data_IF_065532491588
#
_entry.id   IF_065532491588
#
_cell.length_a   1.000
_cell.length_b   1.000
_cell.length_c   1.000
_cell.angle_alpha   90.00
_cell.angle_beta   90.00
_cell.angle_gamma   90.00
#
_symmetry.space_group_name_H-M   'P 1'
#
loop_
_entity.id
_entity.type
_entity.pdbx_description
1 polymer ?
#
# COMPACT_ATOMS: atom_id res chain seq x y z
N UNK A 1 30.70 59.13 29.71
CA UNK A 1 31.49 57.93 30.65
C UNK A 1 30.20 56.93 30.72
N UNK A 2 30.84 55.84 29.92
CA UNK A 2 29.43 54.96 29.41
C UNK A 2 30.16 53.46 29.64
N UNK A 3 29.64 53.08 30.32
CA UNK A 3 30.23 51.46 30.59
C UNK A 3 29.64 50.33 30.25
N UNK A 4 29.64 49.50 28.75
CA UNK A 4 28.71 48.38 28.43
C UNK A 4 29.06 47.60 29.47
N UNK A 5 27.72 46.91 30.03
CA UNK A 5 27.68 45.48 30.21
C UNK A 5 27.28 44.65 29.20
N UNK A 6 28.20 43.77 29.12
CA UNK A 6 28.38 42.39 27.92
C UNK A 6 27.33 41.43 28.55
N UNK A 7 25.92 41.39 27.73
CA UNK A 7 25.46 39.88 27.97
C UNK A 7 25.05 39.33 27.25
N UNK A 8 25.63 38.51 27.02
CA UNK A 8 26.00 36.87 25.95
C UNK A 8 24.80 36.07 25.79
N UNK A 9 24.23 36.35 24.79
CA UNK A 9 23.23 35.73 24.37
C UNK A 9 24.01 34.57 23.37
N UNK A 10 23.47 33.27 23.37
CA UNK A 10 23.73 32.42 22.84
C UNK A 10 22.65 32.42 21.58
N UNK A 11 22.91 33.11 20.02
CA UNK A 11 22.47 32.65 19.11
C UNK A 11 23.01 31.12 18.36
N UNK A 12 22.37 30.11 19.02
CA UNK A 12 22.66 28.65 17.84
C UNK A 12 21.08 28.27 17.67
N UNK A 13 20.63 28.70 16.89
CA UNK A 13 18.93 28.44 15.97
C UNK A 13 19.01 28.78 14.92
N UNK A 14 19.87 28.62 13.96
CA UNK A 14 20.04 28.63 12.90
C UNK A 14 20.08 27.47 11.58
N UNK A 15 18.94 26.69 10.71
CA UNK A 15 19.12 26.22 9.79
C UNK A 15 19.78 24.43 9.83
N UNK A 16 18.76 23.42 10.09
CA UNK A 16 18.45 22.47 9.34
C UNK A 16 17.84 22.43 8.82
N UNK A 17 18.20 22.90 7.45
CA UNK A 17 17.43 22.22 6.16
C UNK A 17 18.55 21.09 5.78
N UNK A 18 17.64 19.88 5.76
CA UNK A 18 18.09 18.46 5.24
C UNK A 18 18.32 18.77 3.93
N UNK A 19 19.03 18.74 3.75
CA UNK A 19 19.95 19.00 1.94
C UNK A 19 20.17 17.15 2.08
N UNK A 20 18.41 16.40 1.69
CA UNK A 20 18.68 14.77 1.17
C UNK A 20 19.12 15.08 -0.31
N UNK A 21 20.89 14.85 -0.44
CA UNK A 21 21.40 14.57 -1.09
C UNK A 21 21.08 12.96 -1.82
N UNK A 22 19.89 13.16 -3.13
CA UNK A 22 19.61 12.10 -3.71
C UNK A 22 20.75 11.50 -4.23
N UNK A 23 21.96 10.74 -4.25
CA UNK A 23 22.87 10.19 -5.58
C UNK A 23 21.89 9.79 -6.68
N UNK A 24 21.15 10.62 -7.11
CA UNK A 24 21.21 9.93 -8.68
C UNK A 24 21.92 9.18 -9.48
N UNK A 25 22.87 8.26 -8.97
CA UNK A 25 23.89 7.61 -10.25
C UNK A 25 22.80 7.53 -11.59
N UNK A 26 23.39 7.75 -12.66
CA UNK A 26 22.79 8.27 -14.14
C UNK A 26 22.23 7.34 -14.45
N UNK A 27 21.02 7.25 -14.72
CA UNK A 27 19.94 6.34 -15.47
C UNK A 27 19.75 7.21 -16.98
N UNK A 28 21.00 7.78 -17.55
CA UNK A 28 20.23 8.82 -18.69
C UNK A 28 21.15 7.59 -19.73
N UNK A 29 20.12 6.97 -20.24
CA UNK A 29 20.79 6.20 -21.59
C UNK A 29 19.62 5.20 -22.10
N UNK A 30 19.27 5.72 -23.50
CA UNK A 30 18.63 5.53 -24.40
C UNK A 30 16.73 4.97 -24.37
N UNK A 31 15.89 6.17 -24.32
CA UNK A 31 14.82 5.58 -24.82
C UNK A 31 15.37 5.16 -26.59
N UNK A 32 15.46 3.90 -26.74
CA UNK A 32 15.10 3.36 -28.25
C UNK A 32 13.90 2.73 -27.98
N UNK A 33 13.20 3.36 -29.13
CA UNK A 33 11.62 2.49 -29.88
C UNK A 33 12.26 1.51 -30.72
N UNK A 34 12.87 0.77 -29.65
CA UNK A 34 12.81 -0.72 -31.01
C UNK A 34 11.41 -1.31 -31.24
N UNK A 35 11.10 -1.61 -31.95
CA UNK A 35 9.68 -2.41 -31.82
C UNK A 35 10.23 -3.81 -32.04
N UNK A 36 9.07 -3.87 -31.02
CA UNK A 36 9.22 -5.58 -30.64
C UNK A 36 8.40 -6.29 -31.97
N UNK A 37 9.57 -7.15 -32.72
CA UNK A 37 8.62 -7.89 -33.53
C UNK A 37 8.55 -9.11 -32.58
N UNK A 38 7.26 -9.99 -33.10
CA UNK A 38 7.79 -11.49 -32.64
C UNK A 38 8.52 -12.41 -32.28
N UNK A 39 9.27 -12.28 -31.06
CA UNK A 39 9.77 -13.60 -31.02
C UNK A 39 9.79 -14.76 -30.69
N UNK A 40 9.98 -16.13 -31.62
CA UNK A 40 9.57 -17.26 -31.33
C UNK A 40 9.97 -17.96 -29.73
N UNK A 41 8.65 -18.70 -29.53
CA UNK A 41 8.79 -19.30 -27.75
C UNK A 41 9.67 -19.54 -27.59
N UNK A 42 10.49 -19.86 -26.78
CA UNK A 42 10.92 -20.77 -25.91
C UNK A 42 10.13 -21.33 -24.76
N UNK A 43 9.58 -22.52 -25.22
CA UNK A 43 8.80 -23.28 -24.08
C UNK A 43 9.18 -23.55 -23.07
N UNK A 44 9.38 -22.58 -22.22
CA UNK A 44 9.61 -23.45 -20.63
C UNK A 44 8.11 -23.39 -19.82
N UNK A 45 7.96 -24.82 -20.47
CA UNK A 45 6.65 -25.64 -19.95
C UNK A 45 6.79 -26.17 -18.74
N UNK A 46 6.85 -25.47 -17.84
CA UNK A 46 6.42 -25.75 -16.30
C UNK A 46 5.33 -24.77 -16.23
N UNK A 47 4.03 -25.76 -16.64
CA UNK A 47 2.79 -25.11 -16.43
C UNK A 47 2.26 -24.31 -14.46
N UNK A 48 2.85 -23.70 -13.75
CA UNK A 48 2.07 -23.25 -12.55
C UNK A 48 0.39 -23.99 -12.69
N UNK A 49 0.76 -24.71 -11.30
CA UNK A 49 -1.17 -25.11 -11.43
C UNK A 49 -1.68 -23.42 -10.83
N UNK A 50 -3.11 -23.41 -11.84
CA UNK A 50 -3.72 -22.53 -11.37
C UNK A 50 -4.29 -22.84 -9.69
N UNK A 51 -3.76 -21.62 -9.25
CA UNK A 51 -3.67 -21.32 -7.68
C UNK A 51 -5.25 -21.00 -7.88
N UNK A 52 -6.42 -21.41 -7.35
CA UNK A 52 -7.59 -20.79 -7.03
C UNK A 52 -7.65 -19.95 -6.30
N UNK A 53 -7.83 -18.37 -6.08
CA UNK A 53 -7.84 -17.66 -5.03
C UNK A 53 -8.59 -17.87 -4.10
N UNK A 54 -8.04 -17.65 -3.00
CA UNK A 54 -9.00 -18.37 -1.71
C UNK A 54 -9.71 -16.86 -0.95
N UNK A 55 -10.60 -16.11 -1.45
CA UNK A 55 -11.14 -15.40 -0.55
C UNK A 55 -11.20 -14.77 0.63
N UNK A 56 -11.01 -14.09 0.64
CA UNK A 56 -11.05 -13.56 2.46
C UNK A 56 -11.59 -11.78 2.57
N UNK A 57 -12.26 -11.75 3.33
CA UNK A 57 -13.22 -13.36 3.88
C UNK A 57 -13.77 -13.95 2.90
N UNK A 58 -14.02 -15.33 3.36
CA UNK A 58 -14.57 -15.99 2.14
C UNK A 58 -16.41 -15.82 1.86
N UNK A 59 -16.60 -15.20 0.91
CA UNK A 59 -17.56 -15.24 0.36
C UNK A 59 -19.44 -15.80 0.51
N UNK A 60 -20.36 -15.32 1.55
CA UNK A 60 -21.61 -16.03 0.97
C UNK A 60 -21.57 -16.95 -0.14
N UNK A 61 -22.41 -18.40 -0.49
CA UNK A 61 -22.58 -19.01 -1.05
C UNK A 61 -23.21 -17.97 -2.13
N UNK A 62 -23.45 -18.18 -3.72
CA UNK A 62 -23.61 -16.67 -4.54
C UNK A 62 -25.42 -16.91 -4.74
N UNK A 63 -25.56 -17.97 -4.24
CA UNK A 63 -27.03 -17.81 -4.65
C UNK A 63 -28.16 -17.44 -2.98
N UNK A 64 -27.55 -17.34 -2.04
CA UNK A 64 -27.96 -16.41 -0.79
C UNK A 64 -27.46 -15.16 -1.34
N UNK A 65 -26.31 -14.57 -2.47
CA UNK A 65 -26.33 -13.12 -2.51
C UNK A 65 -27.48 -12.39 -2.71
N UNK A 66 -27.86 -13.08 -4.09
CA UNK A 66 -29.17 -12.19 -4.66
C UNK A 66 -30.33 -12.26 -3.62
N UNK A 67 -30.05 -12.79 -2.58
CA UNK A 67 -31.28 -13.07 -1.88
C UNK A 67 -31.24 -11.76 -0.95
N UNK A 68 -29.93 -11.58 0.01
CA UNK A 68 -29.85 -10.47 0.71
C UNK A 68 -29.96 -8.87 0.34
N UNK A 69 -30.28 -8.07 1.29
CA UNK A 69 -30.76 -6.85 1.01
C UNK A 69 -29.44 -6.12 0.79
N UNK A 70 -29.08 -4.67 -0.04
CA UNK A 70 -27.85 -4.16 0.18
C UNK A 70 -27.67 -3.53 1.61
N UNK A 71 -28.16 -3.17 2.65
CA UNK A 71 -28.05 -3.26 3.84
C UNK A 71 -27.23 -4.34 4.52
N UNK A 72 -27.94 -5.75 3.82
CA UNK A 72 -26.99 -7.20 4.84
C UNK A 72 -25.66 -7.55 3.49
N UNK A 73 -25.58 -6.86 2.11
CA UNK A 73 -24.44 -6.90 1.36
C UNK A 73 -23.07 -6.20 1.95
N UNK A 74 -23.15 -4.56 2.43
CA UNK A 74 -22.27 -3.94 2.96
C UNK A 74 -21.38 -4.13 4.04
N UNK A 75 -22.22 -5.09 5.46
CA UNK A 75 -21.32 -5.52 6.18
C UNK A 75 -20.16 -6.76 5.49
N UNK A 76 -20.62 -7.21 4.56
CA UNK A 76 -20.23 -8.25 4.09
C UNK A 76 -18.90 -7.83 2.86
N UNK A 77 -18.94 -6.47 2.12
CA UNK A 77 -17.87 -5.88 1.88
C UNK A 77 -16.61 -6.32 2.00
N UNK A 78 -15.86 -6.88 1.25
CA UNK A 78 -14.09 -7.38 1.45
C UNK A 78 -13.51 -5.81 1.49
N UNK A 79 -12.44 -5.79 2.16
CA UNK A 79 -11.69 -4.61 2.38
C UNK A 79 -11.46 -4.14 1.26
N UNK A 80 -11.55 -2.56 0.78
CA UNK A 80 -10.34 -2.04 -0.47
C UNK A 80 -9.28 -2.78 -0.67
N UNK A 81 -8.37 -3.03 -1.86
CA UNK A 81 -7.63 -3.76 -2.38
C UNK A 81 -7.66 -5.58 -2.61
N UNK A 82 -8.44 -6.05 -1.81
CA UNK A 82 -8.76 -7.48 -1.84
C UNK A 82 -10.33 -7.85 -2.82
N UNK A 83 -10.90 -6.53 -3.20
CA UNK A 83 -11.89 -7.09 -4.05
C UNK A 83 -11.40 -7.09 -5.39
N UNK A 84 -10.64 -8.06 -5.53
CA UNK A 84 -10.05 -8.72 -6.95
C UNK A 84 -8.92 -9.65 -6.46
N UNK A 85 -9.12 -11.36 -7.09
CA UNK A 85 -8.50 -12.49 -7.03
C UNK A 85 -8.34 -12.63 -8.21
N UNK A 86 -7.79 -14.18 -8.81
CA UNK A 86 -7.36 -14.66 -9.56
C UNK A 86 -8.24 -16.26 -9.57
N UNK A 87 -9.38 -15.88 -10.56
CA UNK A 87 -9.56 -17.79 -10.54
C UNK A 87 -9.68 -18.07 -11.73
N UNK A 88 -8.79 -19.42 -12.12
CA UNK A 88 -9.02 -19.85 -13.32
C UNK A 88 -8.30 -19.09 -14.18
N UNK A 89 -6.82 -18.82 -13.27
CA UNK A 89 -6.11 -17.65 -13.96
C UNK A 89 -6.99 -16.15 -14.55
N UNK A 90 -7.90 -16.19 -14.61
CA UNK A 90 -8.75 -14.81 -14.73
C UNK A 90 -8.86 -13.82 -13.70
N UNK A 91 -8.62 -12.42 -14.02
CA UNK A 91 -9.03 -11.50 -12.67
C UNK A 91 -10.58 -11.51 -12.53
N UNK A 92 -11.45 -11.82 -11.64
CA UNK A 92 -12.56 -11.85 -10.77
C UNK A 92 -12.63 -10.83 -9.73
N UNK A 93 -13.68 -10.41 -9.93
CA UNK A 93 -14.29 -9.34 -8.11
C UNK A 93 -14.42 -10.60 -7.48
N UNK A 94 -14.41 -9.98 -6.28
CA UNK A 94 -15.02 -10.41 -4.74
C UNK A 94 -16.49 -10.74 -5.40
N UNK A 95 -17.77 -11.89 -4.93
CA UNK A 95 -18.78 -11.60 -5.22
C UNK A 95 -19.62 -11.30 -4.47
N UNK A 96 -18.95 -10.58 -3.25
CA UNK A 96 -19.85 -9.72 -2.43
C UNK A 96 -19.50 -7.92 -3.51
N UNK A 97 -18.70 -7.82 -3.64
CA UNK A 97 -18.58 -6.45 -4.37
C UNK A 97 -19.48 -6.51 -5.83
N UNK A 98 -19.23 -7.74 -6.91
CA UNK A 98 -19.69 -7.90 -7.82
C UNK A 98 -21.15 -7.42 -7.66
N UNK A 99 -21.93 -8.13 -6.77
CA UNK A 99 -23.33 -7.95 -6.71
C UNK A 99 -23.74 -6.50 -6.15
N UNK A 100 -22.97 -5.88 -5.33
CA UNK A 100 -22.77 -4.47 -4.33
C UNK A 100 -23.07 -4.11 -5.83
N UNK A 101 -21.90 -3.93 -6.95
CA UNK A 101 -21.81 -2.89 -7.76
C UNK A 101 -22.73 -3.23 -8.94
N UNK A 102 -23.24 -4.50 -9.10
CA UNK A 102 -23.99 -4.54 -10.50
C UNK A 102 -25.99 -4.33 -9.68
N UNK A 103 -26.09 -4.05 -8.30
CA UNK A 103 -26.99 -3.46 -7.57
C UNK A 103 -27.26 -1.80 -7.84
N UNK A 104 -26.14 -1.14 -7.41
CA UNK A 104 -25.68 -0.16 -7.74
C UNK A 104 -26.02 0.40 -9.02
N UNK A 105 -25.42 -0.06 -10.49
CA UNK A 105 -25.37 -0.11 -11.54
C UNK A 105 -27.05 -0.14 -12.02
N UNK A 106 -27.47 -1.02 -11.38
CA UNK A 106 -29.36 -1.50 -11.71
C UNK A 106 -30.08 -0.43 -11.52
N UNK A 107 -29.53 0.65 -10.79
CA UNK A 107 -30.04 2.07 -10.10
C UNK A 107 -30.68 1.80 -8.44
N UNK A 108 -30.14 0.84 -7.48
CA UNK A 108 -30.54 0.73 -6.27
C UNK A 108 -29.98 1.71 -5.41
N UNK A 109 -30.35 2.09 -4.75
CA UNK A 109 -29.73 3.16 -3.26
C UNK A 109 -29.12 2.92 -2.30
N UNK A 110 -28.33 3.16 -2.11
CA UNK A 110 -27.62 3.54 -0.43
C UNK A 110 -28.31 4.69 0.50
N UNK A 111 -28.44 3.97 1.70
CA UNK A 111 -28.81 5.21 2.69
C UNK A 111 -27.54 5.77 2.88
N UNK A 112 -27.70 7.35 3.63
CA UNK A 112 -26.78 8.09 3.74
C UNK A 112 -26.01 6.95 5.12
N UNK A 113 -26.35 6.21 6.09
CA UNK A 113 -26.39 5.49 7.13
C UNK A 113 -25.26 4.24 6.35
N UNK A 114 -25.36 3.59 5.23
CA UNK A 114 -24.86 3.02 4.29
C UNK A 114 -23.55 3.19 3.76
N UNK A 115 -23.47 4.47 2.80
CA UNK A 115 -22.78 5.10 2.50
C UNK A 115 -21.44 5.35 3.54
N UNK A 116 -21.48 5.92 4.63
CA UNK A 116 -21.32 6.03 6.01
C UNK A 116 -20.18 4.57 6.26
N UNK A 117 -20.67 3.71 6.66
CA UNK A 117 -20.23 2.18 6.53
C UNK A 117 -19.69 1.92 5.21
N UNK A 118 -19.82 1.58 4.54
CA UNK A 118 -19.29 1.26 3.45
C UNK A 118 -17.88 1.77 3.37
N UNK A 119 -18.02 3.39 2.93
CA UNK A 119 -16.59 4.27 3.40
C UNK A 119 -15.45 3.93 3.84
N UNK A 120 -16.32 3.88 5.39
CA UNK A 120 -14.89 3.36 6.69
C UNK A 120 -14.79 1.84 6.58
N UNK A 121 -15.51 0.74 6.85
CA UNK A 121 -15.29 0.06 7.03
C UNK A 121 -14.74 -0.98 6.43
N UNK A 122 -14.72 -0.61 4.95
CA UNK A 122 -14.06 -1.01 3.73
C UNK A 122 -12.88 -0.75 3.92
N UNK A 123 -12.50 0.29 4.53
CA UNK A 123 -10.92 1.39 4.39
C UNK A 123 -11.08 1.95 3.40
N UNK A 124 -11.70 2.66 1.80
CA UNK A 124 -12.23 3.71 1.38
C UNK A 124 -11.55 4.86 2.17
N UNK A 125 -11.80 5.10 3.01
CA UNK A 125 -11.05 6.23 3.50
C UNK A 125 -10.94 5.42 5.41
N UNK A 126 -9.19 5.26 5.50
CA UNK A 126 -8.78 5.48 6.51
C UNK A 126 -7.95 6.42 7.60
N UNK A 127 -8.56 6.89 8.68
CA UNK A 127 -8.13 7.01 9.36
C UNK A 127 -7.23 6.60 10.74
N UNK A 128 -6.44 7.23 11.40
CA UNK A 128 -5.32 6.32 12.15
C UNK A 128 -6.19 6.86 13.20
N UNK A 129 -6.56 6.23 14.49
CA UNK A 129 -6.80 5.88 15.36
C UNK A 129 -6.59 7.53 16.70
N UNK A 130 -4.37 7.20 16.30
CA UNK A 130 -3.78 8.21 17.02
C UNK A 130 -2.52 8.47 15.85
N UNK A 131 -1.65 9.82 16.22
CA UNK A 131 -1.23 10.56 15.23
C UNK A 131 -0.36 10.83 15.89
N UNK A 132 1.43 11.08 15.66
CA UNK A 132 2.18 11.89 16.02
C UNK A 132 2.39 13.28 15.77
N UNK A 133 1.90 14.09 16.74
CA UNK A 133 2.14 15.25 16.61
C UNK A 133 3.26 16.49 15.57
N UNK A 134 4.49 15.63 15.37
CA UNK A 134 5.62 15.86 14.09
C UNK A 134 5.62 15.76 12.76
N UNK A 135 4.36 14.98 12.75
CA UNK A 135 4.07 14.85 11.90
C UNK A 135 2.92 15.49 11.05
N UNK A 136 2.82 15.68 9.92
CA UNK A 136 1.42 16.17 9.17
C UNK A 136 0.23 15.22 9.14
N UNK A 137 -1.13 15.48 10.20
CA UNK A 137 -2.00 14.41 9.75
C UNK A 137 -2.45 14.58 8.54
N UNK A 138 -2.23 12.78 8.25
CA UNK A 138 -2.34 12.36 7.08
C UNK A 138 -3.59 11.00 7.20
N UNK A 139 -4.77 10.94 5.78
CA UNK A 139 -5.44 9.86 5.72
C UNK A 139 -4.48 9.07 4.52
N UNK A 140 -5.48 7.74 4.58
CA UNK A 140 -5.09 6.98 2.92
C UNK A 140 -6.87 6.85 2.79
N UNK A 141 -6.85 7.19 1.34
CA UNK A 141 -8.05 6.70 0.68
C UNK A 141 -7.96 5.99 -0.20
N UNK A 142 -8.50 5.00 -1.05
CA UNK A 142 -8.88 4.11 -1.96
C UNK A 142 -9.75 3.74 -2.84
N UNK A 143 -9.86 3.76 -4.09
CA UNK A 143 -11.30 3.98 -4.78
C UNK A 143 -11.65 2.69 -4.69
N UNK A 144 -12.78 2.09 -4.24
CA UNK A 144 -13.89 0.71 -3.99
C UNK A 144 -13.73 0.41 -5.47
N UNK A 145 -13.80 -1.02 -5.72
CA UNK A 145 -14.18 -1.75 -7.15
C UNK A 145 -15.60 -1.71 -7.24
N UNK A 146 -16.38 -1.86 -6.26
CA UNK A 146 -18.19 -2.13 -6.57
C UNK A 146 -18.15 -0.52 -7.09
N UNK A 147 -17.85 0.97 -6.80
CA UNK A 147 -18.13 1.93 -7.75
C UNK A 147 -17.26 1.48 -9.18
N UNK A 148 -16.82 0.84 -9.44
CA UNK A 148 -16.02 1.42 -10.77
C UNK A 148 -15.36 2.43 -10.86
N UNK A 149 -15.37 3.19 -11.95
CA UNK A 149 -15.09 4.34 -12.13
C UNK A 149 -15.88 5.70 -11.46
N UNK A 150 -14.83 6.03 -9.91
CA UNK A 150 -15.43 7.11 -9.27
C UNK A 150 -14.32 8.06 -8.53
N UNK A 151 -15.00 9.08 -7.83
CA UNK A 151 -14.44 10.00 -7.25
C UNK A 151 -14.96 9.99 -5.88
N UNK A 152 -14.01 9.99 -5.07
CA UNK A 152 -14.42 10.17 -3.67
C UNK A 152 -13.59 11.85 -2.99
N UNK A 153 -14.17 12.53 -2.29
CA UNK A 153 -14.33 14.00 -2.01
C UNK A 153 -14.09 14.14 -0.43
N UNK A 154 -13.30 14.05 0.09
CA UNK A 154 -13.93 14.48 1.83
C UNK A 154 -13.35 15.72 1.73
N UNK A 155 -14.02 17.01 2.46
CA UNK A 155 -13.71 18.13 2.43
C UNK A 155 -13.84 18.53 4.27
N UNK A 156 -12.72 18.51 4.85
CA UNK A 156 -12.74 18.90 6.37
C UNK A 156 -13.52 20.56 6.33
N UNK A 157 -14.45 20.22 7.13
CA UNK A 157 -15.30 21.78 6.96
C UNK A 157 -14.03 22.41 8.14
N UNK A 158 -13.84 24.33 7.54
CA UNK A 158 -13.24 24.74 8.76
C UNK A 158 -12.04 25.05 7.52
N UNK A 159 -11.78 24.30 6.74
CA UNK A 159 -10.59 25.27 5.72
C UNK A 159 -9.09 24.67 6.33
N UNK A 160 -9.03 24.47 7.52
CA UNK A 160 -7.38 24.60 7.87
C UNK A 160 -6.36 23.51 7.24
N UNK A 161 -7.43 22.18 7.15
CA UNK A 161 -7.00 20.71 6.54
C UNK A 161 -7.18 20.77 4.59
N UNK A 162 -6.14 20.18 4.08
CA UNK A 162 -6.70 19.46 2.91
C UNK A 162 -7.80 18.95 2.52
N UNK A 163 -8.12 19.18 1.39
CA UNK A 163 -9.88 18.21 0.97
C UNK A 163 -8.99 16.63 0.72
N UNK A 164 -8.44 15.65 1.00
CA UNK A 164 -8.31 14.74 0.40
C UNK A 164 -9.03 13.94 -0.69
N UNK A 165 -8.35 13.40 -1.72
CA UNK A 165 -9.30 12.39 -2.64
C UNK A 165 -8.68 11.09 -3.08
N UNK A 166 -9.59 10.09 -3.80
CA UNK A 166 -9.34 8.86 -4.32
C UNK A 166 -10.37 9.13 -5.59
N UNK A 167 -9.77 7.93 -6.50
CA UNK A 167 -10.66 7.53 -7.72
C UNK A 167 -9.18 7.16 -8.32
N UNK A 168 -10.29 6.41 -9.25
CA UNK A 168 -9.74 5.57 -10.78
C UNK A 168 -9.65 6.15 -12.03
N UNK A 169 -9.67 7.57 -12.28
CA UNK A 169 -9.10 8.31 -13.56
C UNK A 169 -8.92 8.31 -14.56
N UNK A 170 -8.30 6.66 -14.50
CA UNK A 170 -7.97 6.36 -15.89
C UNK A 170 -7.45 4.90 -15.87
N UNK A 171 -8.47 3.71 -16.21
CA UNK A 171 -7.94 2.59 -16.40
C UNK A 171 -7.34 1.94 -17.43
N UNK A 172 -6.73 2.78 -18.42
CA UNK A 172 -5.72 2.35 -19.33
C UNK A 172 -4.39 3.42 -19.20
N UNK A 173 -3.70 3.88 -17.86
CA UNK A 173 -2.66 4.48 -17.56
C UNK A 173 -1.54 3.36 -18.03
N UNK A 174 -0.31 3.44 -18.25
CA UNK A 174 0.43 2.39 -18.58
C UNK A 174 0.44 2.30 -16.77
N UNK A 175 1.10 1.33 -16.56
CA UNK A 175 1.66 0.77 -15.26
C UNK A 175 2.11 1.45 -13.98
N UNK A 176 3.33 2.69 -14.75
CA UNK A 176 3.67 3.72 -13.80
C UNK A 176 2.91 4.78 -13.70
N UNK A 177 2.00 4.89 -14.16
CA UNK A 177 0.90 6.38 -13.90
C UNK A 177 -0.42 5.78 -13.03
N UNK A 178 -0.94 4.29 -13.29
CA UNK A 178 -1.56 3.69 -11.97
C UNK A 178 -0.99 3.50 -10.96
N UNK A 179 0.59 3.38 -10.81
CA UNK A 179 1.26 3.42 -9.49
C UNK A 179 1.51 4.77 -8.97
N UNK A 180 1.59 5.99 -10.17
CA UNK A 180 1.42 6.88 -8.82
C UNK A 180 0.29 7.86 -8.44
N UNK A 181 -1.02 7.61 -9.61
CA UNK A 181 -2.55 7.88 -8.70
C UNK A 181 -2.35 7.27 -7.38
N UNK A 182 -1.84 5.63 -7.13
CA UNK A 182 -2.35 4.58 -5.92
C UNK A 182 -1.39 5.79 -5.13
N UNK A 183 -0.13 6.07 -5.32
CA UNK A 183 0.33 7.08 -4.30
C UNK A 183 0.24 8.07 -3.91
N UNK A 184 -0.50 8.96 -4.50
CA UNK A 184 -1.26 10.25 -3.88
C UNK A 184 -2.41 9.69 -3.04
N UNK A 185 -2.93 8.69 -3.91
CA UNK A 185 -4.47 7.96 -2.73
C UNK A 185 -4.22 7.50 -1.55
N UNK A 186 -2.98 6.83 -1.66
CA UNK A 186 -2.41 5.97 -0.28
C UNK A 186 -1.90 6.56 1.02
N UNK A 187 -1.30 7.73 0.66
CA UNK A 187 -1.20 9.22 1.71
C UNK A 187 -1.42 10.37 1.22
N UNK A 188 -2.60 10.93 2.37
CA UNK A 188 -2.48 11.99 1.70
C UNK A 188 -2.15 13.16 2.85
N UNK A 189 -1.33 14.25 2.85
CA UNK A 189 -1.35 14.88 3.82
C UNK A 189 -2.11 16.04 4.30
N UNK A 190 -2.77 16.40 5.07
CA UNK A 190 -3.99 17.08 5.28
C UNK A 190 -3.44 18.70 5.83
N UNK A 191 -2.57 18.81 6.48
CA UNK A 191 -2.09 19.55 7.14
C UNK A 191 -1.50 19.17 8.91
N UNK A 192 -1.38 20.32 9.54
CA UNK A 192 -0.97 20.09 11.23
C UNK A 192 -2.03 19.53 11.93
N UNK A 193 -1.74 18.87 13.23
CA UNK A 193 -3.18 19.08 14.06
C UNK A 193 -2.24 19.09 15.65
N UNK A 194 -3.13 20.51 16.55
CA UNK A 194 -2.59 20.52 18.18
C UNK A 194 -2.96 18.83 18.97
N UNK A 195 -1.92 18.52 19.93
CA UNK A 195 -1.87 17.47 20.72
C UNK A 195 -3.36 17.94 21.51
N UNK A 196 -3.79 16.35 20.95
CA UNK A 196 -4.89 16.19 21.76
C UNK A 196 -6.24 15.34 20.77
N UNK A 197 -7.65 15.65 21.33
CA UNK A 197 -8.40 14.68 20.40
C UNK A 197 -9.05 15.50 19.63
N UNK A 198 -9.12 15.23 18.54
CA UNK A 198 -9.65 16.31 17.45
C UNK A 198 -11.01 15.30 16.56
N UNK A 199 -12.23 16.22 16.55
CA UNK A 199 -13.25 15.33 15.67
C UNK A 199 -13.51 16.35 14.95
N UNK A 200 -13.44 15.87 13.54
CA UNK A 200 -13.36 17.00 12.19
C UNK A 200 -14.07 16.77 11.23
N UNK A 201 -15.20 17.51 11.60
CA UNK A 201 -16.45 17.48 10.39
C UNK A 201 -16.25 17.79 8.94
N UNK A 202 -16.36 16.63 8.04
CA UNK A 202 -16.48 16.60 6.65
C UNK A 202 -17.82 16.97 6.13
N UNK A 203 -17.35 17.43 5.13
CA UNK A 203 -18.06 16.60 3.87
C UNK A 203 -18.15 16.16 2.82
N UNK A 204 -18.88 14.65 2.50
CA UNK A 204 -18.33 13.99 1.31
C UNK A 204 -19.12 13.86 0.15
N UNK A 205 -18.06 14.04 -0.78
CA UNK A 205 -18.70 13.98 -2.13
C UNK A 205 -18.73 12.50 -2.79
N UNK A 206 -19.29 11.53 -3.30
CA UNK A 206 -18.85 10.69 -4.23
C UNK A 206 -19.59 10.62 -5.53
N UNK A 207 -18.77 10.77 -6.19
CA UNK A 207 -19.36 10.61 -7.77
C UNK A 207 -19.07 9.78 -8.39
N UNK A 208 -19.47 9.07 -9.34
CA UNK A 208 -19.18 8.00 -10.25
C UNK A 208 -20.17 7.52 -11.05
N UNK A 209 -19.85 6.24 -11.63
CA UNK A 209 -20.36 5.36 -12.65
C UNK A 209 -19.63 4.27 -13.30
N UNK A 210 -21.15 3.49 -13.96
CA UNK A 210 -20.43 1.95 -14.49
C UNK A 210 -20.65 2.49 -15.81
N UNK A 211 -20.32 3.80 -16.90
CA UNK A 211 -20.72 3.25 -18.02
C UNK A 211 -19.44 3.97 -18.68
N UNK A 212 -19.31 2.46 -19.77
CA UNK A 212 -18.25 3.00 -20.69
C UNK A 212 -18.19 4.16 -21.79
N UNK A 213 -19.64 5.05 -21.71
CA UNK A 213 -19.57 6.25 -21.89
C UNK A 213 -18.61 7.00 -20.94
N UNK A 214 -18.24 7.20 -19.82
CA UNK A 214 -17.16 8.23 -19.13
C UNK A 214 -15.84 7.99 -19.86
N UNK A 215 -15.39 6.46 -20.18
CA UNK A 215 -14.30 6.44 -20.89
C UNK A 215 -14.53 7.07 -22.33
N UNK A 216 -15.73 6.98 -23.08
CA UNK A 216 -16.07 7.04 -24.08
C UNK A 216 -15.81 9.37 -23.99
N UNK A 217 -16.39 9.56 -23.33
CA UNK A 217 -16.24 11.29 -23.27
C UNK A 217 -15.02 11.49 -22.69
N UNK A 218 -14.21 11.11 -21.99
CA UNK A 218 -12.49 11.11 -21.65
C UNK A 218 -11.62 11.03 -22.92
N UNK A 219 -11.76 9.80 -24.01
CA UNK A 219 -11.37 9.66 -25.01
C UNK A 219 -11.55 10.76 -25.79
N UNK A 220 -12.85 11.79 -26.11
CA UNK A 220 -13.18 12.55 -26.72
C UNK A 220 -12.55 14.03 -26.45
N UNK A 221 -12.27 14.56 -24.68
CA UNK A 221 -12.18 15.52 -24.56
C UNK A 221 -10.07 15.50 -24.12
N UNK A 222 -9.90 14.37 -24.40
CA UNK A 222 -8.03 14.26 -24.68
C UNK A 222 -7.89 14.47 -26.36
N UNK A 223 -8.68 14.59 -27.10
CA UNK A 223 -8.33 15.24 -28.51
C UNK A 223 -8.07 16.89 -28.29
N UNK A 224 -7.99 17.86 -27.16
CA UNK A 224 -8.52 19.27 -27.26
C UNK A 224 -7.33 20.06 -26.79
N UNK A 225 -6.43 19.36 -26.20
CA UNK A 225 -5.68 20.40 -25.52
C UNK A 225 -4.35 19.95 -24.97
N UNK A 226 -3.39 20.54 -25.40
CA UNK A 226 -1.93 19.94 -25.29
C UNK A 226 -1.27 18.57 -24.47
N UNK A 227 -2.37 17.86 -24.51
CA UNK A 227 -1.73 16.28 -23.61
C UNK A 227 -1.86 16.13 -21.91
N UNK A 228 -2.45 17.38 -21.80
CA UNK A 228 -2.65 17.53 -19.90
C UNK A 228 -4.31 17.40 -20.09
N UNK A 229 -4.64 15.61 -19.57
CA UNK A 229 -6.02 15.36 -19.30
C UNK A 229 -6.33 16.07 -17.76
N UNK A 230 -7.04 17.25 -18.14
CA UNK A 230 -7.74 17.60 -16.48
C UNK A 230 -8.88 16.38 -15.95
N UNK A 231 -8.63 15.45 -15.68
CA UNK A 231 -9.55 14.29 -15.12
C UNK A 231 -10.37 15.29 -14.04
N UNK A 232 -10.13 16.39 -13.20
CA UNK A 232 -10.83 17.13 -12.74
C UNK A 232 -12.01 17.94 -13.56
N UNK A 233 -12.04 17.59 -14.28
CA UNK A 233 -12.96 18.31 -15.69
C UNK A 233 -14.18 17.07 -16.04
N UNK A 234 -13.95 16.27 -15.13
CA UNK A 234 -14.94 14.97 -15.60
C UNK A 234 -16.41 15.17 -14.80
N UNK A 235 -17.79 15.46 -15.28
CA UNK A 235 -18.86 14.88 -14.87
C UNK A 235 -19.50 13.90 -14.68
N UNK A 236 -18.46 13.19 -14.02
CA UNK A 236 -19.31 12.14 -13.08
C UNK A 236 -20.42 12.09 -12.40
N UNK A 237 -21.55 11.30 -12.71
CA UNK A 237 -22.77 11.56 -11.65
C UNK A 237 -22.41 11.95 -10.42
N UNK A 238 -23.40 12.77 -9.91
CA UNK A 238 -23.49 12.15 -8.36
C UNK A 238 -24.14 11.38 -7.71
N UNK A 239 -23.39 10.34 -6.93
CA UNK A 239 -24.06 9.05 -6.39
C UNK A 239 -24.42 9.34 -5.45
N UNK A 240 -23.39 10.38 -3.92
CA UNK A 240 -23.92 10.29 -3.23
C UNK A 240 -23.30 12.18 -2.50
N UNK A 241 -24.10 12.61 -1.49
CA UNK A 241 -23.29 13.77 -0.75
C UNK A 241 -24.23 13.94 0.59
N UNK A 242 -22.51 13.52 1.68
CA UNK A 242 -23.37 13.84 2.87
C UNK A 242 -22.10 14.41 3.64
N UNK A 243 -22.26 13.96 5.09
CA UNK A 243 -21.34 14.43 5.99
C UNK A 243 -20.65 12.88 6.77
N UNK A 244 -19.56 13.24 7.46
CA UNK A 244 -18.61 12.07 8.07
C UNK A 244 -18.00 13.22 9.04
N UNK A 245 -17.70 12.19 10.03
CA UNK A 245 -16.51 13.02 11.46
C UNK A 245 -15.34 11.93 11.40
N UNK A 246 -14.26 12.22 10.96
CA UNK A 246 -13.01 11.77 11.00
C UNK A 246 -12.25 12.07 12.26
N UNK A 247 -12.25 10.94 13.38
CA UNK A 247 -11.98 10.75 15.01
C UNK A 247 -10.69 10.82 14.95
N UNK A 248 -9.46 11.34 15.65
CA UNK A 248 -8.43 11.15 15.85
C UNK A 248 -7.39 12.09 17.02
N UNK A 249 -6.89 11.02 18.21
CA UNK A 249 -5.93 11.86 18.89
C UNK A 249 -4.41 11.56 18.73
N UNK A 250 -4.05 12.97 18.51
CA UNK A 250 -3.10 13.50 18.24
C UNK A 250 -1.79 13.49 19.84
N UNK A 251 -1.21 12.31 19.74
CA UNK A 251 0.03 12.16 20.72
C UNK A 251 1.28 12.56 20.84
N UNK A 252 2.37 12.32 21.51
CA UNK A 252 3.47 13.54 21.57
C UNK A 252 4.73 13.00 20.99
N UNK A 253 4.49 10.94 20.54
CA UNK A 253 5.61 11.05 19.89
C UNK A 253 4.61 9.61 19.01
N UNK A 254 5.51 9.40 17.87
CA UNK A 254 5.73 8.19 16.99
C UNK A 254 5.05 6.96 17.80
N UNK A 255 6.08 6.78 18.77
CA UNK A 255 6.14 5.75 19.59
C UNK A 255 4.41 5.53 20.26
N UNK A 256 4.11 6.58 20.70
CA UNK A 256 2.46 6.79 21.24
C UNK A 256 1.53 6.32 20.28
N UNK A 257 1.78 7.20 18.99
CA UNK A 257 0.64 6.59 18.03
C UNK A 257 0.83 5.01 17.33
N UNK A 258 2.40 4.05 17.37
CA UNK A 258 2.08 3.28 17.23
C UNK A 258 2.84 2.25 17.97
N UNK A 259 3.33 1.71 19.06
CA UNK A 259 3.55 0.81 20.25
C UNK A 259 4.57 0.21 19.51
N UNK A 260 5.91 0.38 20.04
CA UNK A 260 7.14 -1.16 19.22
C UNK A 260 6.88 -2.36 20.50
N UNK A 261 7.12 -2.81 19.28
CA UNK A 261 6.81 -4.52 20.05
C UNK A 261 8.11 -5.44 19.21
N UNK A 262 8.87 -6.11 20.50
CA UNK A 262 9.89 -7.29 20.41
C UNK A 262 9.40 -8.03 21.26
N UNK A 263 8.93 -9.33 21.33
CA UNK A 263 8.97 -10.23 22.20
C UNK A 263 9.45 -11.64 21.65
N UNK A 264 9.63 -12.51 22.34
CA UNK A 264 10.86 -13.68 22.02
C UNK A 264 9.39 -14.71 20.48
N UNK A 265 8.07 -14.32 20.92
CA UNK A 265 7.01 -14.89 20.36
C UNK A 265 6.61 -14.37 18.92
N UNK A 266 6.83 -12.87 18.94
CA UNK A 266 6.78 -12.30 18.13
C UNK A 266 7.84 -12.04 16.82
N UNK A 267 9.06 -12.40 17.49
CA UNK A 267 10.23 -12.15 16.89
C UNK A 267 10.31 -13.88 15.91
N UNK A 268 9.77 -14.40 16.55
CA UNK A 268 9.70 -16.09 15.96
C UNK A 268 8.95 -15.70 14.78
N UNK A 269 7.83 -15.49 15.00
CA UNK A 269 6.64 -15.29 14.15
C UNK A 269 6.82 -14.67 13.00
N UNK A 270 7.86 -12.97 13.08
CA UNK A 270 8.29 -12.43 12.18
C UNK A 270 9.15 -13.26 11.03
N UNK A 271 10.20 -14.01 12.16
CA UNK A 271 10.97 -14.60 11.53
C UNK A 271 10.54 -15.59 10.60
N UNK A 272 9.39 -16.57 11.00
CA UNK A 272 8.74 -17.40 10.33
C UNK A 272 7.90 -17.29 9.24
N UNK A 273 7.78 -15.98 8.66
CA UNK A 273 6.98 -15.47 8.07
C UNK A 273 7.78 -14.67 6.31
N UNK A 274 8.96 -14.70 7.09
CA UNK A 274 9.93 -14.18 5.86
C UNK A 274 10.51 -15.84 5.23
N UNK A 275 10.35 -14.59 3.85
CA UNK A 275 10.94 -15.82 2.66
C UNK A 275 11.80 -14.64 1.43
N UNK A 276 12.46 -15.67 0.94
CA UNK A 276 13.62 -15.48 0.28
C UNK A 276 13.58 -15.89 -1.34
N UNK A 277 13.01 -14.72 -2.56
CA UNK A 277 13.49 -15.93 -3.73
C UNK A 277 14.91 -15.26 -4.38
N UNK A 278 15.81 -16.18 -5.07
CA UNK A 278 16.40 -15.37 -5.58
C UNK A 278 16.18 -15.85 -7.20
N UNK A 279 16.38 -14.83 -8.10
CA UNK A 279 16.06 -14.37 -9.63
C UNK A 279 16.97 -13.69 -10.13
N UNK A 280 16.75 -14.32 -11.69
CA UNK A 280 17.44 -13.16 -12.67
C UNK A 280 16.63 -12.20 -13.00
N UNK A 281 17.25 -10.97 -12.97
CA UNK A 281 15.78 -9.80 -13.05
C UNK A 281 15.63 -9.92 -14.75
N UNK A 282 15.78 -11.14 -15.52
CA UNK A 282 15.76 -11.11 -17.21
C UNK A 282 16.25 -10.80 -18.24
N UNK A 283 16.60 -10.91 -19.25
CA UNK A 283 17.06 -11.04 -20.68
C UNK A 283 17.77 -9.32 -20.17
N UNK A 284 19.22 -9.66 -19.97
CA UNK A 284 19.77 -8.23 -20.41
C UNK A 284 20.12 -7.95 -18.99
N UNK A 285 20.09 -8.53 -17.71
CA UNK A 285 20.71 -8.07 -16.55
C UNK A 285 21.69 -9.57 -16.18
N UNK A 286 23.06 -8.88 -15.75
CA UNK A 286 24.11 -10.18 -15.46
C UNK A 286 23.85 -10.50 -14.43
N UNK A 287 23.03 -9.80 -13.35
CA UNK A 287 23.11 -10.27 -11.95
C UNK A 287 21.87 -10.52 -11.34
N UNK A 288 21.41 -11.90 -10.52
CA UNK A 288 20.56 -12.19 -9.80
C UNK A 288 20.21 -11.18 -8.68
N UNK A 289 19.14 -10.75 -8.58
CA UNK A 289 18.35 -10.50 -7.41
C UNK A 289 17.90 -11.53 -5.88
N UNK A 290 18.02 -10.93 -5.25
CA UNK A 290 16.99 -11.43 -3.90
C UNK A 290 16.03 -10.65 -3.70
N UNK A 291 15.14 -11.39 -3.68
CA UNK A 291 13.68 -10.68 -3.59
C UNK A 291 12.96 -11.56 -2.04
N UNK A 292 13.33 -10.11 -1.48
CA UNK A 292 12.42 -10.46 0.09
C UNK A 292 10.60 -10.56 0.18
N UNK A 293 10.08 -11.47 0.97
CA UNK A 293 8.73 -11.24 0.83
C UNK A 293 8.30 -11.65 2.61
N UNK A 294 7.34 -10.85 3.08
CA UNK A 294 7.08 -11.45 4.26
C UNK A 294 5.83 -11.29 4.70
N UNK A 295 5.15 -12.81 4.56
CA UNK A 295 3.82 -13.60 4.48
C UNK A 295 3.57 -13.61 5.65
N UNK A 296 2.64 -13.07 6.35
CA UNK A 296 1.78 -13.13 7.98
C UNK A 296 1.25 -14.32 7.57
N UNK A 297 0.45 -15.46 8.34
CA UNK A 297 0.48 -15.55 8.34
C UNK A 297 -0.38 -15.40 10.33
N UNK A 298 -1.49 -14.81 9.80
CA UNK A 298 -2.20 -14.21 10.76
C UNK A 298 -2.79 -15.19 11.54
N UNK A 299 -3.34 -16.43 11.00
CA UNK A 299 -4.34 -17.35 11.51
C UNK A 299 -3.16 -18.66 12.43
N UNK A 300 -2.32 -18.90 11.89
CA UNK A 300 -0.48 -19.55 12.65
C UNK A 300 -0.58 -18.62 13.79
N UNK A 301 -0.51 -17.34 13.26
CA UNK A 301 0.54 -16.08 14.64
C UNK A 301 -0.57 -15.38 14.69
N UNK A 302 -2.10 -15.37 15.74
CA UNK A 302 -2.80 -14.32 15.67
C UNK A 302 -1.73 -13.02 16.65
N UNK A 303 -0.68 -13.13 16.97
CA UNK A 303 0.19 -11.84 17.02
C UNK A 303 0.47 -11.09 15.97
N UNK A 304 0.88 -11.25 14.96
CA UNK A 304 1.26 -10.16 13.64
C UNK A 304 -0.04 -9.56 13.51
N UNK A 305 -1.41 -9.70 13.75
CA UNK A 305 -2.08 -8.97 13.77
C UNK A 305 -2.44 -7.84 13.93
N UNK A 306 -2.57 -6.54 12.65
CA UNK A 306 -1.97 -5.55 13.35
C UNK A 306 -0.97 -4.82 14.08
N UNK A 307 0.32 -5.90 13.55
CA UNK A 307 1.23 -5.47 13.30
C UNK A 307 2.13 -4.97 12.29
N UNK A 308 2.70 -3.47 12.24
CA UNK A 308 2.98 -3.06 11.24
C UNK A 308 4.19 -3.27 10.84
N UNK A 309 5.07 -3.77 9.86
CA UNK A 309 6.37 -3.87 9.29
C UNK A 309 7.25 -2.96 8.65
N UNK A 310 8.27 -2.58 9.20
CA UNK A 310 9.27 -1.43 8.67
C UNK A 310 10.71 -1.86 8.64
N UNK A 311 11.14 -2.19 8.16
CA UNK A 311 12.65 -3.32 8.30
C UNK A 311 13.43 -2.37 7.69
N UNK A 312 14.94 -2.49 8.89
CA UNK A 312 15.96 -2.66 7.46
C UNK A 312 16.72 -4.36 7.47
N UNK A 313 16.71 -4.22 6.33
CA UNK A 313 17.48 -5.92 5.84
C UNK A 313 18.49 -5.72 5.35
N UNK A 314 19.89 -6.70 6.23
CA UNK A 314 20.90 -6.66 5.62
C UNK A 314 21.20 -8.19 5.39
N UNK A 315 21.76 -8.74 3.90
CA UNK A 315 22.17 -9.77 3.48
C UNK A 315 23.85 -9.90 4.58
N UNK A 316 23.62 -10.75 4.68
CA UNK A 316 25.54 -11.23 5.96
C UNK A 316 25.94 -12.49 4.92
N UNK A 317 27.18 -12.19 4.98
CA UNK A 317 28.06 -13.89 4.64
C UNK A 317 29.03 -13.67 6.07
N UNK A 318 29.11 -15.09 6.36
CA UNK A 318 29.82 -15.13 7.59
C UNK A 318 29.80 -14.29 8.46
N UNK A 319 28.81 -13.65 8.82
CA UNK A 319 28.22 -12.40 9.92
C UNK A 319 28.93 -11.11 9.16
N UNK A 320 29.15 -10.93 8.25
CA UNK A 320 29.76 -9.58 7.84
C UNK A 320 28.57 -8.94 6.63
N UNK A 321 28.23 -7.59 7.07
CA UNK A 321 26.98 -7.63 6.05
C UNK A 321 27.85 -6.67 4.53
N UNK A 322 27.22 -7.66 3.78
CA UNK A 322 27.72 -7.48 2.37
C UNK A 322 26.65 -6.64 1.62
N UNK A 323 25.05 -6.49 1.82
CA UNK A 323 24.22 -5.47 1.34
C UNK A 323 23.28 -5.16 2.34
N UNK A 324 22.70 -3.75 2.33
CA UNK A 324 21.52 -3.22 3.08
C UNK A 324 20.42 -2.85 2.31
N UNK A 325 18.78 -3.04 3.33
CA UNK A 325 17.59 -2.45 2.17
C UNK A 325 17.29 -1.78 2.85
N UNK A 326 16.10 -0.86 2.67
CA UNK A 326 14.80 -0.33 3.89
C UNK A 326 13.58 -1.08 3.33
N UNK A 327 12.86 -1.59 3.42
CA UNK A 327 11.35 -2.30 3.64
C UNK A 327 10.45 -1.11 4.52
N UNK A 328 9.52 -0.74 3.82
CA UNK A 328 9.22 -0.66 2.73
C UNK A 328 10.04 -0.23 2.08
N UNK A 329 10.20 0.18 0.40
CA UNK A 329 10.85 1.34 -0.13
C UNK A 329 10.35 2.62 -0.41
N UNK A 330 8.87 2.18 -0.83
CA UNK A 330 7.96 3.09 -1.40
C UNK A 330 6.28 2.78 -0.32
N UNK A 331 6.09 4.29 0.42
CA UNK A 331 4.39 4.36 1.05
C UNK A 331 3.69 3.40 0.80
N UNK A 332 3.88 2.89 -0.59
CA UNK A 332 2.59 2.19 -1.11
C UNK A 332 2.94 0.90 -0.85
N UNK A 333 3.64 0.22 -0.05
CA UNK A 333 4.16 -0.77 0.24
C UNK A 333 4.31 -1.29 1.45
N UNK A 334 3.44 -2.53 1.53
CA UNK A 334 3.38 -2.60 3.17
C UNK A 334 4.39 -3.90 3.19
N UNK A 335 5.79 -3.87 3.89
CA UNK A 335 6.55 -4.91 3.81
C UNK A 335 5.93 -6.54 4.20
N UNK A 336 4.61 -6.12 5.17
CA UNK A 336 3.61 -7.45 4.95
C UNK A 336 2.81 -7.78 3.05
N UNK A 337 3.50 -8.81 3.13
CA UNK A 337 2.68 -9.42 1.10
C UNK A 337 1.47 -10.37 2.44
N UNK A 338 0.45 -9.91 2.34
CA UNK A 338 -0.45 -10.59 2.26
C UNK A 338 -2.40 -10.53 1.43
N UNK A 339 -2.39 -11.14 0.73
CA UNK A 339 -3.75 -11.24 -0.01
C UNK A 339 -4.94 -11.56 1.16
N UNK A 340 -4.29 -11.71 2.23
CA UNK A 340 -5.02 -12.83 3.48
C UNK A 340 -4.85 -11.90 4.79
N UNK A 341 -4.61 -10.42 4.92
CA UNK A 341 -4.82 -9.75 5.92
C UNK A 341 -5.98 -8.70 5.58
N UNK A 342 -6.69 -8.08 5.76
CA UNK A 342 -7.92 -7.51 5.79
C UNK A 342 -7.64 -6.46 5.49
N UNK A 343 -6.19 -5.73 5.19
CA UNK A 343 -6.17 -4.09 4.63
C UNK A 343 -4.91 -4.69 3.65
N UNK A 344 -4.58 -5.96 3.24
CA UNK A 344 -3.81 -6.37 2.26
C UNK A 344 -3.20 -5.33 1.08
N UNK A 345 -1.96 -4.92 1.15
CA UNK A 345 -1.44 -3.91 -0.16
C UNK A 345 -0.91 -5.01 -1.20
N UNK A 346 -1.30 -5.44 -2.10
CA UNK A 346 -0.53 -6.17 -3.08
C UNK A 346 1.06 -6.10 -2.97
N UNK A 347 1.20 -7.64 -2.59
CA UNK A 347 2.33 -7.85 -2.56
C UNK A 347 3.56 -7.53 -3.30
N UNK A 348 4.17 -6.47 -3.42
CA UNK A 348 5.31 -6.63 -4.02
C UNK A 348 6.39 -7.12 -3.25
N UNK A 349 6.99 -8.01 -4.14
CA UNK A 349 8.40 -8.34 -3.83
C UNK A 349 9.45 -7.55 -3.65
N UNK A 350 9.98 -7.28 -2.59
CA UNK A 350 10.95 -6.08 -2.72
C UNK A 350 12.30 -6.52 -2.61
N UNK A 351 13.04 -6.18 -3.93
CA UNK A 351 14.44 -6.28 -3.96
C UNK A 351 15.09 -5.74 -3.00
N UNK A 352 16.31 -6.85 -2.44
CA UNK A 352 17.32 -6.34 -1.62
C UNK A 352 18.11 -5.70 -2.56
N UNK A 353 18.70 -6.20 -3.94
CA UNK A 353 19.62 -5.69 -4.68
C UNK A 353 20.34 -6.90 -5.03
N UNK A 354 21.35 -6.57 -6.03
CA UNK A 354 21.86 -7.41 -6.69
C UNK A 354 22.45 -8.83 -5.75
N UNK A 355 22.07 -10.01 -5.94
CA UNK A 355 23.30 -10.99 -4.81
C UNK A 355 24.58 -11.47 -5.71
N UNK A 356 25.74 -11.67 -4.95
CA UNK A 356 26.69 -12.45 -5.73
C UNK A 356 26.73 -13.46 -6.65
N UNK A 357 27.30 -13.44 -8.07
CA UNK A 357 27.11 -14.78 -8.87
C UNK A 357 27.39 -15.81 -8.30
N UNK A 358 28.01 -15.97 -6.96
CA UNK A 358 27.91 -17.41 -6.16
C UNK A 358 26.51 -17.68 -5.96
N UNK A 359 25.83 -16.99 -5.28
CA UNK A 359 24.27 -17.02 -4.95
C UNK A 359 23.34 -17.50 -5.73
N UNK A 360 23.77 -16.74 -7.28
CA UNK A 360 22.61 -16.60 -8.17
C UNK A 360 22.49 -18.04 -8.78
N UNK A 361 23.84 -18.83 -8.85
CA UNK A 361 23.76 -20.42 -9.71
C UNK A 361 23.28 -21.34 -8.14
N UNK A 362 21.85 -21.66 -9.02
CA UNK A 362 21.39 -22.59 -8.31
C UNK A 362 22.14 -24.27 -7.48
N UNK A 363 22.34 -24.66 -6.74
CA UNK A 363 23.06 -25.55 -5.89
C UNK A 363 24.39 -24.34 -5.35
N UNK A 364 24.78 -23.93 -5.67
CA UNK A 364 25.59 -23.08 -4.90
C UNK A 364 25.37 -22.70 -3.17
N UNK A 365 26.23 -23.24 -2.49
CA UNK A 365 26.04 -23.40 -0.99
C UNK A 365 25.45 -22.10 -0.31
N UNK A 366 24.81 -21.67 0.07
CA UNK A 366 23.95 -20.64 1.03
C UNK A 366 24.52 -21.17 2.30
N UNK A 367 25.50 -21.56 2.60
CA UNK A 367 26.34 -22.07 3.60
C UNK A 367 26.96 -20.90 3.98
N UNK A 368 26.90 -20.32 5.52
CA UNK A 368 27.48 -19.02 5.82
C UNK A 368 26.56 -17.70 6.01
N UNK A 369 25.86 -17.81 4.58
CA UNK A 369 24.93 -16.92 4.32
C UNK A 369 23.73 -16.08 5.27
N UNK A 370 23.41 -15.69 5.56
CA UNK A 370 21.79 -15.16 6.37
C UNK A 370 21.69 -13.70 6.37
N UNK A 371 20.36 -13.76 6.31
CA UNK A 371 19.32 -12.52 6.46
C UNK A 371 19.58 -11.91 7.98
N UNK A 372 19.97 -10.64 8.31
CA UNK A 372 19.19 -10.11 9.73
C UNK A 372 18.47 -8.93 9.02
N UNK A 373 16.93 -8.86 9.76
CA UNK A 373 15.99 -7.85 9.97
C UNK A 373 15.88 -7.08 11.16
N UNK A 374 16.36 -6.15 11.04
CA UNK A 374 15.60 -4.90 12.19
C UNK A 374 14.33 -4.31 11.88
N UNK A 375 13.89 -4.29 12.85
CA UNK A 375 12.14 -3.61 12.68
C UNK A 375 12.82 -2.16 13.19
N UNK A 376 12.47 -0.50 12.13
CA UNK A 376 11.94 0.60 12.38
C UNK A 376 10.80 1.25 12.44
N UNK A 377 11.11 2.63 12.77
CA UNK A 377 9.90 2.87 12.61
C UNK A 377 9.80 3.97 11.59
N UNK A 378 10.49 3.91 10.51
CA UNK A 378 10.56 4.75 9.42
C UNK A 378 9.52 3.97 8.47
N UNK A 379 8.54 4.96 8.15
CA UNK A 379 7.15 4.81 7.15
C UNK A 379 6.25 3.88 8.00
N UNK A 380 6.18 3.91 9.36
CA UNK A 380 5.01 3.49 10.05
C UNK A 380 3.72 4.09 9.64
N UNK A 381 3.64 5.03 9.64
CA UNK A 381 2.85 6.11 9.38
C UNK A 381 2.15 6.18 8.10
N UNK A 382 2.82 5.15 7.28
CA UNK A 382 2.06 4.56 5.58
C UNK A 382 1.55 3.30 5.59
N UNK A 383 1.60 2.72 7.01
CA UNK A 383 1.15 1.31 7.38
C UNK A 383 -0.53 1.42 8.16
N UNK A 384 -1.57 2.22 7.17
CA UNK A 384 -2.61 2.09 7.90
C UNK A 384 -3.30 1.46 8.55
N UNK A 385 -3.16 -0.62 8.36
CA UNK A 385 -3.60 -1.23 9.14
C UNK A 385 -2.68 -1.48 10.31
N UNK A 386 -1.51 -0.46 10.99
CA UNK A 386 -0.74 -1.43 11.77
C UNK A 386 -1.39 -0.17 13.12
N UNK A 387 -1.77 -0.98 14.43
CA UNK A 387 -1.65 -0.14 15.79
C UNK A 387 -0.56 -0.29 16.39
N UNK A 388 -0.03 -1.47 16.08
CA UNK A 388 1.93 -1.57 16.66
C UNK A 388 2.93 -1.81 15.61
N UNK A 389 4.15 -1.45 15.95
CA UNK A 389 5.23 -1.78 14.98
C UNK A 389 6.06 -2.99 15.39
N UNK A 390 6.33 -3.62 14.77
CA UNK A 390 8.27 -4.17 15.12
C UNK A 390 9.11 -3.61 15.04
N UNK A 391 10.27 -3.72 16.34
CA UNK A 391 10.82 -3.31 16.74
C UNK A 391 12.31 -3.84 17.07
N UNK A 392 12.12 -5.28 16.41
CA UNK A 392 13.00 -6.51 16.95
C UNK A 392 14.11 -6.62 16.19
N UNK A 393 14.81 -7.42 16.27
CA UNK A 393 15.99 -8.06 15.37
C UNK A 393 16.23 -9.63 15.38
N UNK A 394 16.06 -10.06 14.09
CA UNK A 394 16.04 -11.68 13.72
C UNK A 394 17.36 -11.84 13.25
N UNK A 395 17.96 -12.86 12.98
CA UNK A 395 18.58 -13.35 11.90
C UNK A 395 18.33 -14.88 11.33
N UNK A 396 17.86 -14.76 10.04
CA UNK A 396 17.62 -16.20 9.29
C UNK A 396 18.53 -16.43 8.55
N UNK A 397 18.72 -17.81 8.57
CA UNK A 397 19.84 -18.74 7.89
C UNK A 397 19.02 -18.57 5.75
N UNK A 398 20.25 -17.55 5.35
CA UNK A 398 19.59 -18.04 3.98
C UNK A 398 18.87 -18.95 3.48
N UNK A 399 19.34 -20.22 3.47
CA UNK A 399 19.04 -21.65 3.65
C UNK A 399 17.31 -21.60 4.17
N UNK A 400 16.72 -21.51 5.02
CA UNK A 400 15.40 -21.72 5.57
C UNK A 400 14.70 -20.41 5.13
N UNK A 401 15.08 -19.52 4.95
CA UNK A 401 14.66 -18.43 3.89
C UNK A 401 14.18 -18.89 2.47
N UNK A 402 15.17 -19.31 1.85
CA UNK A 402 14.82 -19.41 0.50
C UNK A 402 13.97 -21.02 0.13
N UNK A 403 14.33 -22.01 1.49
CA UNK A 403 13.41 -23.26 1.28
C UNK A 403 11.72 -22.75 1.70
N UNK A 404 11.66 -22.06 2.46
CA UNK A 404 10.31 -21.16 2.19
C UNK A 404 9.08 -20.38 1.17
N UNK A 405 10.39 -19.56 0.45
CA UNK A 405 9.71 -19.02 -0.65
C UNK A 405 10.09 -20.18 -2.03
N UNK A 406 10.59 -21.19 -2.00
CA UNK A 406 10.50 -22.37 -2.95
C UNK A 406 8.91 -23.27 -2.96
N UNK A 407 8.31 -23.38 -1.59
CA UNK A 407 7.00 -23.95 -1.34
C UNK A 407 6.12 -23.17 -1.62
N UNK A 408 5.81 -21.81 -2.48
CA UNK A 408 4.77 -21.00 -2.21
C UNK A 408 5.02 -20.51 -4.12
#
# INVERSE_FOLDING_TARGET
MTNQVRGTSNEAGLSRAKAVLVQLVGVAGLVGLAGCGPKAGAESGAAQAPVDTVWYPTPPAPERLAELSLADLIPLLPPVWIERGTIGGEQALHPVTEEVRDRLRGGERMSDELWRHALVDTGVLRVPRRWPQDLPFAVSMTAPEWLGMARVIVDPRGGRLGAPRCGSLLPEICGTGYFWGLEDATYQELGDLALGRHEIPCEVTVRGGFNGDALEQASRADREDDGKVDCAAWDYPLLWEGTLDLSVEVVASLDEAWTPVSTPEVDAAVSEAVSLRIAERGPGYSDAFAWIRCEPDTELHPELRGLGLALVAELLEDGEVVATNRLPRHPRQSAWSSERDRFGTPSLEDPLGPVPGALARRGAGADGWSLRLRGTSEMIETQWHADRYWSGTVEVSLTDAMKRGAGR
#
